data_IF_080352680007
#
_entry.id   IF_080352680007
#
_cell.length_a   1.000
_cell.length_b   1.000
_cell.length_c   1.000
_cell.angle_alpha   90.00
_cell.angle_beta   90.00
_cell.angle_gamma   90.00
#
_symmetry.space_group_name_H-M   'P 1'
#
loop_
_entity.id
_entity.type
_entity.pdbx_description
1 polymer ?
#
# COMPACT_ATOMS: atom_id res chain seq x y z
N UNK A 1 -8.89 -17.33 -7.59
CA UNK A 1 -10.15 -17.73 -6.57
C UNK A 1 -10.41 -16.39 -7.37
N UNK A 2 -12.05 -15.96 -7.60
CA UNK A 2 -12.55 -14.41 -7.92
C UNK A 2 -13.23 -14.45 -6.22
N UNK A 3 -13.50 -13.37 -5.89
CA UNK A 3 -14.22 -12.88 -4.35
C UNK A 3 -15.44 -13.84 -4.48
N UNK A 4 -16.13 -13.68 -3.63
CA UNK A 4 -17.42 -14.30 -3.10
C UNK A 4 -18.73 -13.29 -4.01
N UNK A 5 -19.86 -13.50 -4.03
CA UNK A 5 -20.89 -12.85 -5.07
C UNK A 5 -20.86 -12.02 -3.68
N UNK A 6 -21.24 -10.39 -3.80
CA UNK A 6 -21.29 -9.78 -2.85
C UNK A 6 -23.03 -9.30 -2.92
N UNK A 7 -23.42 -8.90 -1.94
CA UNK A 7 -24.75 -8.45 -1.11
C UNK A 7 -25.01 -7.06 -2.29
N UNK A 8 -26.13 -6.73 -2.14
CA UNK A 8 -26.60 -5.89 -3.02
C UNK A 8 -25.95 -4.40 -2.47
N UNK A 9 -25.80 -3.70 -3.62
CA UNK A 9 -24.53 -2.26 -3.31
C UNK A 9 -24.64 -1.21 -4.90
N UNK A 10 -24.41 -0.20 -4.18
CA UNK A 10 -23.82 0.37 -5.13
C UNK A 10 -22.76 1.38 -5.48
N UNK A 11 -22.70 1.81 -6.56
CA UNK A 11 -21.03 2.38 -6.64
C UNK A 11 -21.19 3.77 -6.01
N UNK A 12 -20.00 4.18 -5.08
CA UNK A 12 -20.49 5.51 -4.76
C UNK A 12 -18.50 6.25 -4.98
N UNK A 13 -17.92 5.24 -5.59
CA UNK A 13 -16.60 5.95 -5.99
C UNK A 13 -15.62 4.80 -6.27
N UNK A 14 -14.82 5.62 -7.60
CA UNK A 14 -13.86 5.04 -8.00
C UNK A 14 -12.25 5.19 -7.54
N UNK A 15 -11.54 4.61 -7.16
CA UNK A 15 -10.13 5.42 -7.33
C UNK A 15 -9.31 3.84 -8.04
N UNK A 16 -8.63 5.08 -9.10
CA UNK A 16 -7.54 3.99 -10.01
C UNK A 16 -6.14 4.24 -9.54
N UNK A 17 -5.24 4.17 -9.23
CA UNK A 17 -3.94 3.84 -9.03
C UNK A 17 -2.82 2.83 -10.81
N UNK A 18 -2.10 3.22 -11.29
CA UNK A 18 -1.45 2.84 -12.64
C UNK A 18 -0.01 2.88 -11.62
N UNK A 19 0.68 2.55 -11.70
CA UNK A 19 2.51 2.41 -11.65
C UNK A 19 2.81 2.24 -12.91
N UNK A 20 3.87 2.60 -13.21
CA UNK A 20 4.29 2.32 -14.68
C UNK A 20 6.15 2.05 -14.47
N UNK A 21 6.75 1.48 -15.24
CA UNK A 21 8.28 1.39 -15.04
C UNK A 21 9.28 1.47 -16.52
N UNK A 22 10.05 2.44 -16.66
CA UNK A 22 10.51 2.36 -17.82
C UNK A 22 12.29 2.66 -17.99
N UNK A 23 12.71 1.56 -18.16
CA UNK A 23 14.50 2.33 -18.54
C UNK A 23 14.62 3.04 -19.87
N UNK A 24 15.39 3.95 -18.47
CA UNK A 24 15.98 4.81 -19.58
C UNK A 24 17.21 4.66 -20.41
N UNK A 25 17.24 5.37 -21.37
CA UNK A 25 18.31 5.34 -22.33
C UNK A 25 19.68 5.74 -21.72
N UNK A 26 20.14 6.45 -20.78
CA UNK A 26 21.12 7.25 -19.64
C UNK A 26 21.31 5.31 -18.60
N UNK A 27 20.26 4.35 -18.89
CA UNK A 27 20.49 3.46 -17.52
C UNK A 27 19.89 3.96 -16.30
N UNK A 28 19.35 5.11 -15.76
CA UNK A 28 18.57 5.10 -14.82
C UNK A 28 17.19 4.25 -15.56
N UNK A 29 16.01 4.53 -14.65
CA UNK A 29 14.66 4.03 -14.42
C UNK A 29 13.54 5.31 -13.54
N UNK A 30 12.05 5.76 -14.59
CA UNK A 30 11.98 5.84 -14.24
C UNK A 30 10.70 5.25 -13.66
N UNK A 31 9.87 5.53 -12.64
CA UNK A 31 8.51 4.77 -12.14
C UNK A 31 7.70 6.23 -12.08
N UNK A 32 6.72 6.10 -12.89
CA UNK A 32 5.11 6.72 -12.95
C UNK A 32 4.53 6.46 -12.67
N UNK A 33 3.49 6.66 -11.25
CA UNK A 33 2.29 6.45 -10.61
C UNK A 33 1.05 7.42 -10.53
N UNK A 34 0.07 7.30 -10.93
CA UNK A 34 -1.27 8.13 -11.26
C UNK A 34 -2.26 8.13 -10.34
N UNK A 35 -3.24 8.61 -9.34
CA UNK A 35 -3.72 8.20 -8.95
C UNK A 35 -5.29 9.31 -9.53
N UNK A 36 -6.00 8.35 -10.26
CA UNK A 36 -7.78 9.14 -10.71
C UNK A 36 -8.87 8.59 -9.80
N UNK A 37 -9.25 9.40 -9.45
CA UNK A 37 -10.60 9.62 -8.33
C UNK A 37 -11.65 9.91 -9.30
N UNK A 38 -13.16 8.77 -9.38
CA UNK A 38 -14.24 9.52 -10.01
C UNK A 38 -15.48 9.02 -9.10
N UNK A 39 -16.72 9.63 -9.33
CA UNK A 39 -17.82 9.03 -9.16
C UNK A 39 -18.37 9.02 -10.11
N UNK A 40 -19.77 7.56 -9.67
CA UNK A 40 -20.78 7.99 -10.82
C UNK A 40 -21.95 8.79 -10.15
N UNK A 41 -21.84 10.07 -10.10
CA UNK A 41 -22.30 11.55 -9.74
C UNK A 41 -21.91 12.72 -9.95
N UNK A 42 -22.48 13.71 -10.27
CA UNK A 42 -22.17 15.09 -9.97
C UNK A 42 -20.90 14.95 -8.88
N UNK A 43 -20.49 16.32 -8.49
CA UNK A 43 -19.76 16.25 -7.50
C UNK A 43 -19.83 17.84 -6.97
N UNK A 44 -20.74 18.37 -6.05
CA UNK A 44 -20.58 19.57 -5.65
C UNK A 44 -19.36 20.26 -5.37
N UNK A 45 -18.62 21.20 -6.06
CA UNK A 45 -17.45 21.41 -4.95
C UNK A 45 -17.30 23.43 -4.52
N UNK A 46 -16.78 23.47 -3.80
CA UNK A 46 -16.23 24.88 -3.39
C UNK A 46 -16.24 25.82 -4.93
N UNK A 47 -17.67 26.89 -4.11
CA UNK A 47 -17.67 28.07 -5.21
C UNK A 47 -18.63 27.73 -5.89
N UNK A 48 -19.44 26.80 -5.72
CA UNK A 48 -20.63 26.64 -6.39
C UNK A 48 -20.15 25.96 -8.04
N UNK A 49 -19.25 25.56 -7.70
CA UNK A 49 -18.98 24.15 -8.65
C UNK A 49 -19.27 22.83 -9.04
N UNK A 50 -19.74 22.71 -9.96
CA UNK A 50 -19.62 21.48 -10.32
C UNK A 50 -19.11 20.65 -11.10
N UNK A 51 -18.45 19.72 -10.49
CA UNK A 51 -17.48 18.05 -11.29
C UNK A 51 -18.63 17.38 -11.62
N UNK A 52 -18.93 16.91 -13.25
CA UNK A 52 -19.74 16.05 -13.55
C UNK A 52 -19.32 14.77 -13.79
N UNK A 53 -20.48 13.95 -13.55
CA UNK A 53 -20.43 12.50 -13.30
C UNK A 53 -19.45 12.00 -14.31
N UNK A 54 -18.18 11.15 -13.75
CA UNK A 54 -17.65 10.19 -14.56
C UNK A 54 -16.09 11.25 -14.79
N UNK A 55 -16.16 12.31 -14.72
CA UNK A 55 -15.28 13.64 -14.66
C UNK A 55 -14.13 13.61 -13.53
N UNK A 56 -12.33 13.36 -13.56
CA UNK A 56 -11.54 13.17 -12.15
C UNK A 56 -11.94 13.71 -10.96
N UNK A 57 -12.27 13.65 -10.09
CA UNK A 57 -11.80 14.64 -8.97
C UNK A 57 -10.85 14.67 -8.39
N UNK A 58 -10.01 13.56 -8.92
CA UNK A 58 -8.33 14.01 -8.50
C UNK A 58 -8.08 13.50 -9.64
N UNK A 59 -6.94 14.03 -9.79
CA UNK A 59 -6.25 13.35 -10.97
C UNK A 59 -4.18 13.93 -10.84
N UNK A 60 -3.56 12.92 -10.29
CA UNK A 60 -2.75 13.31 -9.97
C UNK A 60 -1.13 12.47 -10.06
N UNK A 61 -0.13 12.46 -10.37
CA UNK A 61 1.10 12.43 -11.01
C UNK A 61 1.93 12.22 -9.53
N UNK A 62 2.94 11.34 -9.90
CA UNK A 62 3.94 11.44 -9.14
C UNK A 62 5.49 10.27 -10.27
N UNK A 63 6.11 10.97 -10.11
CA UNK A 63 7.39 10.49 -10.88
C UNK A 63 8.77 10.61 -10.05
N UNK A 64 9.19 9.22 -10.20
CA UNK A 64 10.29 9.01 -9.65
C UNK A 64 11.30 8.52 -10.27
N UNK A 65 12.58 8.97 -10.60
CA UNK A 65 13.73 8.60 -11.21
C UNK A 65 14.64 7.53 -9.91
N UNK A 66 15.03 6.78 -10.31
CA UNK A 66 15.95 5.62 -9.67
C UNK A 66 16.97 5.03 -10.32
N UNK A 67 18.12 4.67 -9.62
CA UNK A 67 19.60 4.28 -9.98
C UNK A 67 19.25 2.78 -9.73
N UNK A 68 20.35 2.16 -9.98
CA UNK A 68 19.95 0.51 -10.01
C UNK A 68 20.28 0.31 -8.81
N UNK A 69 20.78 0.93 -7.44
CA UNK A 69 20.52 0.19 -6.05
C UNK A 69 19.03 1.37 -5.50
N UNK A 70 18.25 1.45 -6.51
CA UNK A 70 16.81 1.96 -5.83
C UNK A 70 16.81 3.11 -4.99
N UNK A 71 18.05 3.89 -5.38
CA UNK A 71 17.99 5.72 -4.83
C UNK A 71 17.04 6.50 -5.77
N UNK A 72 16.32 7.18 -4.95
CA UNK A 72 15.73 8.40 -6.08
C UNK A 72 16.49 9.53 -6.30
N UNK A 73 17.16 9.34 -7.37
CA UNK A 73 17.96 10.77 -8.06
C UNK A 73 17.15 11.83 -8.77
N UNK A 74 15.67 12.03 -9.32
CA UNK A 74 15.08 12.87 -9.30
C UNK A 74 13.48 12.64 -9.30
N UNK A 75 13.11 13.61 -8.65
CA UNK A 75 11.23 13.75 -8.39
C UNK A 75 10.67 14.63 -8.87
N UNK A 76 9.04 14.35 -9.35
CA UNK A 76 8.51 15.17 -9.86
C UNK A 76 6.66 14.79 -9.29
N UNK A 77 6.02 15.73 -9.27
CA UNK A 77 4.68 15.58 -8.93
C UNK A 77 3.69 16.59 -9.64
N UNK A 78 2.82 16.64 -10.26
CA UNK A 78 1.35 16.95 -11.19
C UNK A 78 0.27 17.10 -10.62
N UNK A 79 -0.52 17.93 -10.74
CA UNK A 79 -2.31 17.78 -9.97
C UNK A 79 -2.83 17.98 -11.14
N UNK A 80 -3.66 17.66 -12.37
CA UNK A 80 -4.23 18.01 -13.53
C UNK A 80 -5.47 18.47 -12.98
N UNK A 81 -6.13 17.16 -12.40
CA UNK A 81 -7.34 17.64 -11.92
C UNK A 81 -7.54 17.46 -9.91
N UNK A 82 -8.10 18.47 -9.37
CA UNK A 82 -8.01 18.98 -7.94
C UNK A 82 -9.39 19.34 -7.31
N UNK A 83 -10.22 19.33 -6.60
CA UNK A 83 -10.92 20.06 -5.48
C UNK A 83 -10.42 21.30 -5.49
N UNK A 84 -9.31 21.91 -5.21
CA UNK A 84 -9.70 23.27 -4.82
C UNK A 84 -7.95 23.77 -5.78
N UNK A 85 -8.43 24.18 -7.17
CA UNK A 85 -7.23 24.53 -7.89
C UNK A 85 -6.73 25.69 -6.97
N UNK A 86 -5.63 26.11 -7.85
CA UNK A 86 -4.82 27.06 -7.38
C UNK A 86 -3.86 26.93 -5.94
N UNK A 87 -4.42 25.76 -5.51
CA UNK A 87 -4.19 25.15 -3.57
C UNK A 87 -3.99 23.95 -3.58
N UNK A 88 -4.57 23.01 -4.28
CA UNK A 88 -4.26 21.37 -4.61
C UNK A 88 -3.06 21.30 -4.94
N UNK A 89 -2.82 21.98 -6.63
CA UNK A 89 -2.14 21.90 -7.54
C UNK A 89 -0.95 22.41 -6.96
N UNK A 90 -0.38 23.34 -6.04
CA UNK A 90 0.61 24.02 -5.62
C UNK A 90 1.92 23.20 -4.94
N UNK A 91 1.35 22.05 -4.35
CA UNK A 91 2.40 20.81 -3.81
C UNK A 91 3.33 20.23 -4.52
N UNK A 92 2.76 20.40 -5.74
CA UNK A 92 4.11 19.59 -6.09
C UNK A 92 5.26 19.68 -6.41
N UNK A 93 5.83 20.90 -6.17
CA UNK A 93 7.46 21.35 -6.02
C UNK A 93 7.91 20.51 -4.41
N UNK A 94 7.00 20.09 -3.41
CA UNK A 94 7.29 19.68 -2.35
C UNK A 94 7.94 18.04 -2.13
N UNK A 95 7.35 17.22 -3.31
CA UNK A 95 7.87 16.07 -3.52
C UNK A 95 9.33 15.75 -4.12
N UNK A 96 10.21 17.10 -4.58
CA UNK A 96 11.45 16.47 -5.16
C UNK A 96 12.30 16.49 -3.09
N UNK A 97 11.36 16.25 -2.00
CA UNK A 97 12.12 16.01 -0.97
C UNK A 97 12.18 14.43 -1.28
N UNK A 98 11.67 14.03 -2.01
CA UNK A 98 11.57 12.49 -2.37
C UNK A 98 13.68 12.13 -2.52
N UNK A 99 13.51 12.64 -3.46
CA UNK A 99 15.47 12.70 -4.07
C UNK A 99 16.39 12.50 -2.44
N UNK A 100 16.83 11.14 -2.97
CA UNK A 100 18.21 11.25 -1.85
C UNK A 100 17.52 10.13 -0.99
N UNK A 101 15.63 9.36 -0.81
CA UNK A 101 15.28 8.10 -0.58
C UNK A 101 15.86 7.29 -1.31
N UNK A 102 15.69 6.09 -0.41
CA UNK A 102 16.12 4.37 -1.16
C UNK A 102 14.76 3.72 -0.66
N UNK A 103 13.86 3.41 -1.63
CA UNK A 103 12.79 2.76 -1.97
C UNK A 103 12.74 1.58 -1.22
N UNK A 104 13.90 0.69 -0.91
CA UNK A 104 13.59 -0.61 -0.07
C UNK A 104 14.37 -0.17 1.71
N UNK A 105 14.94 1.10 1.48
CA UNK A 105 15.37 1.41 3.01
C UNK A 105 14.78 2.58 3.94
N UNK A 106 13.84 1.92 4.13
CA UNK A 106 12.83 2.82 5.46
C UNK A 106 12.20 3.70 4.84
N UNK A 107 11.87 3.46 2.95
CA UNK A 107 10.89 4.62 2.35
C UNK A 107 9.54 5.22 3.03
N UNK A 108 9.14 4.50 3.07
CA UNK A 108 7.38 4.79 3.35
C UNK A 108 7.24 5.31 4.83
N UNK A 109 8.77 5.16 5.84
CA UNK A 109 8.61 6.19 7.14
C UNK A 109 8.99 7.51 7.00
N UNK A 110 10.18 7.40 6.01
CA UNK A 110 10.96 8.88 5.45
C UNK A 110 10.14 9.50 4.40
N UNK A 111 8.91 9.27 3.84
CA UNK A 111 7.68 9.96 3.45
C UNK A 111 7.09 10.47 4.07
N UNK A 112 6.39 9.63 5.29
CA UNK A 112 5.65 10.43 6.07
C UNK A 112 6.19 11.22 6.52
N UNK A 113 7.44 11.26 7.20
CA UNK A 113 7.97 12.13 8.25
C UNK A 113 8.75 13.38 7.79
N UNK A 114 8.22 13.45 5.80
CA UNK A 114 8.89 14.84 5.20
C UNK A 114 7.37 15.19 4.49
N UNK A 115 6.29 14.38 4.08
CA UNK A 115 5.20 14.79 3.21
C UNK A 115 3.98 14.51 4.09
N UNK A 116 4.17 13.75 5.52
CA UNK A 116 2.73 13.83 6.32
C UNK A 116 2.22 14.76 6.47
N UNK A 117 0.92 14.28 6.85
CA UNK A 117 0.14 15.85 6.99
C UNK A 117 -0.23 17.02 5.90
N UNK A 118 -0.45 18.44 6.35
CA UNK A 118 -0.15 19.45 5.36
C UNK A 118 1.39 19.77 5.31
N UNK A 119 2.49 18.78 5.19
CA UNK A 119 3.59 19.09 4.43
C UNK A 119 3.71 18.57 2.91
N UNK A 120 2.47 17.65 2.87
CA UNK A 120 2.20 17.16 1.21
C UNK A 120 1.19 16.82 1.01
N UNK A 121 0.22 16.13 0.45
CA UNK A 121 -0.97 16.07 0.01
C UNK A 121 -1.35 14.59 -0.24
N UNK A 122 -1.90 14.14 0.93
CA UNK A 122 -2.80 13.18 1.38
C UNK A 122 -2.76 11.51 0.24
N UNK A 123 -2.71 12.06 -0.69
CA UNK A 123 -3.17 11.43 -2.21
C UNK A 123 -1.81 11.19 -2.64
N UNK A 124 -1.01 12.36 -3.43
CA UNK A 124 0.40 11.95 -3.48
C UNK A 124 1.32 10.88 -2.94
N UNK A 125 0.58 11.26 -1.31
CA UNK A 125 1.96 10.76 -0.39
C UNK A 125 1.32 9.19 0.17
N UNK A 126 0.25 8.95 -0.34
CA UNK A 126 -0.59 7.47 -0.91
C UNK A 126 0.34 7.33 -1.80
N UNK A 127 0.29 7.72 -2.96
CA UNK A 127 0.79 7.36 -4.57
C UNK A 127 2.23 7.02 -4.56
N UNK A 128 3.01 7.74 -3.22
CA UNK A 128 4.08 7.27 -3.15
C UNK A 128 4.36 5.98 -2.63
N UNK A 129 3.45 5.33 -1.84
CA UNK A 129 3.32 3.70 -1.07
C UNK A 129 3.58 2.89 -2.33
N UNK A 130 3.13 2.98 -3.62
CA UNK A 130 2.86 1.95 -4.75
C UNK A 130 4.46 1.96 -5.14
N UNK A 131 5.55 3.00 -5.00
CA UNK A 131 6.71 3.13 -6.20
C UNK A 131 7.65 1.85 -5.63
N UNK A 132 7.67 1.63 -4.84
CA UNK A 132 8.96 0.67 -4.28
C UNK A 132 8.39 -1.05 -4.41
N UNK A 133 7.27 -1.24 -4.78
CA UNK A 133 6.83 -2.70 -5.07
C UNK A 133 6.77 -2.79 -6.74
N UNK A 134 6.08 -1.69 -7.19
CA UNK A 134 6.37 -1.27 -8.83
C UNK A 134 7.92 -1.63 -9.10
N UNK A 135 8.89 -0.59 -8.63
CA UNK A 135 10.30 -0.72 -8.85
C UNK A 135 10.97 -2.16 -8.43
N UNK A 136 10.85 -3.09 -7.38
CA UNK A 136 11.16 -4.28 -7.41
C UNK A 136 10.49 -5.32 -8.64
N UNK A 137 9.20 -5.22 -8.76
CA UNK A 137 8.99 -6.32 -9.89
C UNK A 137 9.67 -5.92 -11.43
N UNK A 138 9.72 -4.66 -11.39
CA UNK A 138 10.14 -4.44 -12.76
C UNK A 138 11.51 -4.36 -12.65
N UNK A 139 12.23 -4.50 -11.57
CA UNK A 139 13.65 -4.69 -11.61
C UNK A 139 13.96 -6.48 -11.82
N UNK A 140 12.46 -7.55 -11.71
CA UNK A 140 12.86 -8.76 -11.73
C UNK A 140 13.32 -9.16 -12.79
N UNK A 141 14.45 -9.64 -13.81
CA UNK A 141 14.73 -10.24 -14.33
C UNK A 141 15.55 -9.63 -14.97
N UNK A 142 15.17 -8.40 -14.88
CA UNK A 142 16.56 -7.39 -15.96
C UNK A 142 17.42 -6.88 -14.91
N UNK A 143 17.30 -6.38 -13.94
CA UNK A 143 18.42 -6.05 -12.78
C UNK A 143 18.71 -7.29 -11.81
N UNK A 144 17.76 -7.85 -11.59
CA UNK A 144 17.73 -8.87 -10.44
C UNK A 144 17.49 -9.69 -10.62
N UNK A 145 19.01 -10.31 -10.91
CA UNK A 145 18.75 -11.96 -11.97
C UNK A 145 18.10 -13.13 -11.01
N UNK A 146 16.76 -13.72 -11.83
CA UNK A 146 16.34 -14.63 -10.92
C UNK A 146 17.03 -16.30 -10.48
N UNK A 147 17.36 -16.29 -9.73
CA UNK A 147 17.96 -17.22 -9.32
C UNK A 147 17.37 -18.35 -8.63
N UNK A 148 17.61 -19.83 -9.66
CA UNK A 148 16.60 -21.08 -9.65
C UNK A 148 17.03 -22.00 -8.95
N UNK A 149 18.32 -21.57 -8.83
CA UNK A 149 18.95 -21.96 -7.36
C UNK A 149 19.78 -23.63 -7.54
N UNK A 150 19.73 -24.43 -8.74
CA UNK A 150 20.36 -25.29 -8.50
C UNK A 150 21.76 -25.36 -8.41
N UNK A 151 22.83 -24.19 -9.30
CA UNK A 151 23.37 -24.54 -9.74
C UNK A 151 24.31 -23.06 -9.31
N UNK A 152 23.21 -22.46 -8.08
CA UNK A 152 23.91 -21.12 -8.17
C UNK A 152 25.17 -20.76 -6.71
N UNK A 153 25.82 -20.41 -7.18
CA UNK A 153 27.28 -20.27 -6.19
C UNK A 153 27.27 -19.58 -4.77
N UNK A 154 26.07 -18.75 -4.87
CA UNK A 154 25.66 -17.79 -3.26
C UNK A 154 24.33 -18.48 -2.65
N UNK A 155 25.27 -18.67 -1.50
CA UNK A 155 25.33 -19.34 -0.08
C UNK A 155 23.36 -18.81 0.31
N UNK A 156 23.22 -17.50 -0.25
CA UNK A 156 22.01 -17.12 0.60
C UNK A 156 21.03 -16.89 -0.30
N UNK A 157 19.66 -17.09 0.31
CA UNK A 157 18.59 -17.70 -0.60
C UNK A 157 18.36 -16.17 -1.93
N UNK A 158 17.85 -16.46 -2.90
CA UNK A 158 17.15 -15.39 -3.73
C UNK A 158 16.07 -14.35 -2.98
N UNK A 159 16.12 -13.56 -2.83
CA UNK A 159 15.57 -12.26 -2.56
C UNK A 159 14.07 -12.53 -2.47
N UNK A 160 13.33 -13.09 -3.22
CA UNK A 160 12.10 -13.22 -3.65
C UNK A 160 11.44 -14.20 -2.76
N UNK A 161 12.14 -15.48 -2.43
CA UNK A 161 11.69 -16.26 -1.24
C UNK A 161 11.04 -15.58 -0.17
N UNK A 162 10.28 -16.54 0.48
CA UNK A 162 9.82 -15.46 1.67
C UNK A 162 9.28 -14.70 1.78
N UNK A 163 8.95 -13.87 0.44
CA UNK A 163 8.45 -13.08 0.04
C UNK A 163 6.84 -12.52 0.12
N UNK A 164 6.35 -13.66 -0.29
CA UNK A 164 5.17 -13.73 -0.26
C UNK A 164 4.71 -15.16 -0.03
N UNK A 165 2.81 -15.53 -0.04
CA UNK A 165 2.30 -16.98 0.47
C UNK A 165 2.80 -17.76 -0.57
N UNK A 166 3.34 -17.70 -1.86
CA UNK A 166 3.63 -19.02 -2.38
C UNK A 166 4.75 -18.97 -2.05
N UNK A 167 5.99 -18.56 -2.19
CA UNK A 167 7.13 -18.55 -1.79
C UNK A 167 7.72 -18.62 -0.33
N UNK A 168 7.16 -19.25 0.49
CA UNK A 168 7.37 -19.41 1.83
C UNK A 168 8.41 -20.70 1.89
N UNK A 169 9.91 -20.49 2.42
CA UNK A 169 10.24 -22.09 2.68
C UNK A 169 9.90 -23.18 3.28
N UNK A 170 8.55 -23.34 3.94
CA UNK A 170 7.81 -24.15 4.65
C UNK A 170 6.84 -24.72 3.06
N UNK A 171 6.63 -23.99 2.12
CA UNK A 171 5.16 -23.86 0.87
C UNK A 171 6.33 -25.23 -0.19
N UNK A 172 5.19 -25.97 -0.47
CA UNK A 172 5.14 -27.03 -1.83
C UNK A 172 5.39 -26.47 -3.24
N UNK A 173 5.68 -25.46 -3.44
CA UNK A 173 6.37 -24.67 -4.43
C UNK A 173 7.74 -24.51 -4.13
N UNK A 174 8.11 -23.87 -3.03
CA UNK A 174 9.91 -23.83 -2.91
C UNK A 174 10.19 -25.22 -2.45
N UNK A 175 9.28 -26.38 -2.06
CA UNK A 175 10.33 -27.57 -2.23
C UNK A 175 10.15 -28.23 -3.46
N UNK A 176 8.78 -28.13 -4.97
CA UNK A 176 9.40 -28.20 -6.09
C UNK A 176 10.44 -27.55 -6.47
N UNK A 177 9.99 -26.69 -6.69
CA UNK A 177 10.82 -25.44 -7.55
C UNK A 177 12.30 -24.96 -6.94
N UNK A 178 12.06 -24.95 -5.66
CA UNK A 178 13.79 -23.99 -4.97
C UNK A 178 14.22 -25.52 -3.97
N UNK A 179 14.25 -26.80 -4.12
CA UNK A 179 14.16 -27.65 -2.88
C UNK A 179 15.77 -27.12 -2.06
N UNK A 180 16.57 -27.00 -2.85
CA UNK A 180 17.57 -26.35 -2.62
C UNK A 180 17.28 -24.97 -0.74
N UNK A 181 16.41 -24.68 -1.03
CA UNK A 181 15.99 -23.56 0.11
C UNK A 181 14.66 -23.89 1.33
N UNK A 182 14.25 -25.32 0.20
CA UNK A 182 13.07 -25.67 1.32
C UNK A 182 13.61 -25.78 2.86
N UNK A 183 12.90 -24.94 3.28
CA UNK A 183 12.38 -25.46 5.28
C UNK A 183 13.94 -24.16 5.76
N UNK A 184 14.91 -23.77 5.30
CA UNK A 184 15.63 -22.21 5.31
C UNK A 184 15.38 -21.30 6.40
N UNK A 185 15.54 -21.68 7.40
CA UNK A 185 15.49 -20.64 8.73
C UNK A 185 16.45 -19.44 8.54
N UNK A 186 15.52 -17.91 8.19
CA UNK A 186 16.12 -17.12 8.18
C UNK A 186 16.95 -16.54 9.37
N UNK A 187 17.93 -15.66 9.43
CA UNK A 187 18.56 -15.24 10.32
C UNK A 187 17.51 -14.24 10.91
N UNK A 188 17.26 -14.11 12.32
CA UNK A 188 16.79 -13.08 12.92
C UNK A 188 16.90 -11.39 12.30
N UNK A 189 16.28 -11.17 11.43
CA UNK A 189 16.47 -9.82 11.20
C UNK A 189 16.87 -8.53 13.02
N UNK A 190 18.63 -8.33 12.68
CA UNK A 190 18.51 -7.66 14.02
C UNK A 190 17.37 -6.20 13.95
N UNK A 191 16.84 -5.66 14.94
CA UNK A 191 15.36 -4.89 15.33
C UNK A 191 14.03 -5.71 14.83
N UNK A 192 13.70 -6.80 14.78
CA UNK A 192 12.69 -7.56 15.04
C UNK A 192 12.61 -7.71 16.55
N UNK A 193 12.14 -7.35 17.67
CA UNK A 193 11.75 -7.43 18.98
C UNK A 193 10.24 -8.25 18.68
N UNK A 194 10.64 -10.05 18.87
CA UNK A 194 9.44 -11.14 18.96
C UNK A 194 8.48 -10.37 19.93
N UNK A 195 7.41 -10.15 18.95
CA UNK A 195 5.63 -9.93 19.58
C UNK A 195 6.07 -11.02 20.50
N UNK A 196 5.22 -10.30 21.80
CA UNK A 196 5.04 -11.36 22.85
C UNK A 196 3.82 -12.21 22.27
N UNK A 197 3.74 -13.76 22.80
CA UNK A 197 2.57 -14.46 22.25
C UNK A 197 1.06 -13.66 22.58
N UNK A 198 0.26 -13.46 21.76
CA UNK A 198 -1.64 -13.04 21.88
C UNK A 198 -2.00 -13.93 22.84
N UNK A 199 -2.56 -13.61 23.48
CA UNK A 199 -3.51 -14.66 24.79
C UNK A 199 -4.37 -15.26 23.90
N UNK A 200 -4.60 -15.99 24.20
CA UNK A 200 -5.78 -16.87 23.45
C UNK A 200 -7.15 -16.36 23.66
N UNK A 201 -8.02 -15.95 23.10
CA UNK A 201 -9.40 -15.60 22.97
C UNK A 201 -10.07 -17.07 23.96
N UNK A 202 -10.27 -16.40 25.21
CA UNK A 202 -11.54 -17.95 25.53
C UNK A 202 -13.02 -17.38 24.78
N UNK A 203 -13.40 -18.65 23.89
CA UNK A 203 -14.73 -18.81 23.81
C UNK A 203 -15.80 -19.82 24.23
N UNK A 204 -16.55 -18.80 24.83
CA UNK A 204 -17.60 -19.29 25.17
C UNK A 204 -17.76 -21.03 26.22
N UNK A 205 -18.48 -20.14 27.13
CA UNK A 205 -19.12 -20.92 28.81
C UNK A 205 -20.76 -21.11 28.09
N UNK A 206 -21.35 -21.89 28.31
CA UNK A 206 -22.76 -21.68 28.36
C UNK A 206 -23.56 -20.75 29.19
N UNK A 207 -24.96 -20.15 29.17
CA UNK A 207 -25.41 -19.49 29.83
C UNK A 207 -26.83 -21.02 30.13
N UNK A 208 -26.66 -21.29 31.57
CA UNK A 208 -27.47 -21.67 32.06
C UNK A 208 -28.51 -20.40 32.99
N UNK A 209 -29.77 -20.82 33.01
CA UNK A 209 -30.94 -20.13 33.56
C UNK A 209 -31.51 -19.95 34.96
N UNK A 210 -32.26 -19.03 35.47
CA UNK A 210 -32.60 -18.97 36.94
C UNK A 210 -33.79 -18.02 36.63
N UNK A 211 -35.06 -18.26 36.40
CA UNK A 211 -35.73 -17.48 36.81
C UNK A 211 -36.10 -17.15 38.57
N UNK A 212 -36.15 -16.14 38.60
CA UNK A 212 -37.57 -16.29 40.12
C UNK A 212 -38.01 -14.25 40.35
N UNK A 213 -39.58 -14.70 40.07
CA UNK A 213 -40.21 -13.70 40.65
C UNK A 213 -40.32 -12.41 41.37
N UNK A 214 -41.68 -11.65 40.64
CA UNK A 214 -42.26 -10.67 41.72
C UNK A 214 -41.76 -9.26 42.92
N UNK A 215 -42.29 -7.85 42.17
CA UNK A 215 -43.12 -7.79 42.62
C UNK A 215 -43.17 -5.85 42.88
N UNK A 216 -44.70 -5.44 42.20
CA UNK A 216 -45.47 -4.69 42.59
C UNK A 216 -44.96 -2.75 42.82
N UNK A 217 -45.86 -2.11 41.96
CA UNK A 217 -45.96 -0.61 41.59
C UNK A 217 -46.62 -0.17 42.92
N UNK A 218 -46.54 1.19 43.42
CA UNK A 218 -47.37 2.07 42.46
C UNK A 218 -47.29 3.49 41.93
N UNK A 219 -47.58 4.29 41.13
CA UNK A 219 -47.87 5.78 41.27
C UNK A 219 -47.54 6.84 41.89
N UNK A 220 -47.05 7.89 41.05
CA UNK A 220 -47.31 9.06 41.79
C UNK A 220 -46.64 10.36 40.49
N UNK A 221 -47.00 11.22 39.79
CA UNK A 221 -47.93 12.48 39.58
C UNK A 221 -46.77 13.55 40.69
N UNK A 222 -46.55 14.68 40.01
CA UNK A 222 -47.01 15.59 39.31
C UNK A 222 -45.91 16.79 39.53
N UNK A 223 -45.84 17.68 38.35
CA UNK A 223 -45.13 19.01 38.50
C UNK A 223 -44.48 19.90 36.92
#
# INVERSE_FOLDING_TARGET
MPLSPPVNRALRHRRAITAEAYLREDGLWDIEARLTDTKPRDIELAGNRIRPEGQPLHDLWLRVTIDLRLNIVDAEACSDWVPYPTHCDTIGPAYRQLIGLNLMRGFRKAVRDRLGSVAGCSHLTELAGVLPTTAIQAFAGDVFKIRDGADDPNPEPPMQLHGCHALHFEGEVVRQFYPRWYGHQPKPRAGAAASPPQPASRADAPASGGEDTLAHRPNGTSG
#
